data_IF_862306808242
#
_entry.id   IF_862306808242
#
_cell.length_a   1.000
_cell.length_b   1.000
_cell.length_c   1.000
_cell.angle_alpha   90.00
_cell.angle_beta   90.00
_cell.angle_gamma   90.00
#
_symmetry.space_group_name_H-M   'P 1'
#
loop_
_entity.id
_entity.type
_entity.pdbx_description
1 polymer ?
#
# COMPACT_ATOMS: atom_id res chain seq x y z
N UNK A 1 49.34 -1.49 7.50
CA UNK A 1 49.95 -2.94 6.81
C UNK A 1 48.49 -3.61 7.89
N UNK A 2 47.28 -3.95 7.57
CA UNK A 2 46.86 -5.21 7.69
C UNK A 2 45.62 -5.26 6.65
N UNK A 3 45.11 -6.10 5.70
CA UNK A 3 44.45 -6.77 5.18
C UNK A 3 43.41 -7.58 5.88
N UNK A 4 42.01 -8.02 5.42
CA UNK A 4 41.85 -8.62 4.28
C UNK A 4 40.17 -8.67 3.73
N UNK A 5 39.55 -8.25 2.85
CA UNK A 5 38.49 -8.84 1.96
C UNK A 5 37.80 -9.56 2.88
N UNK A 6 36.25 -10.10 3.28
CA UNK A 6 35.34 -10.96 3.29
C UNK A 6 34.05 -10.42 3.42
N UNK A 7 33.07 -10.32 3.23
CA UNK A 7 31.73 -9.88 2.80
C UNK A 7 31.04 -9.82 1.21
N UNK A 8 31.33 -10.79 0.02
CA UNK A 8 30.65 -10.55 -0.81
C UNK A 8 30.58 -12.34 -1.15
N UNK A 9 30.42 -12.84 -0.64
CA UNK A 9 30.72 -14.80 -0.22
C UNK A 9 28.93 -15.95 -0.42
N UNK A 10 27.97 -14.76 0.10
CA UNK A 10 27.02 -15.27 0.31
C UNK A 10 25.75 -15.29 -0.71
N UNK A 11 25.20 -14.66 -1.75
CA UNK A 11 24.77 -14.53 -2.50
C UNK A 11 24.87 -15.86 -3.74
N UNK A 12 25.71 -16.06 -3.87
CA UNK A 12 26.29 -17.18 -5.11
C UNK A 12 26.39 -18.83 -4.53
N UNK A 13 26.31 -19.15 -2.89
CA UNK A 13 26.11 -20.19 -2.45
C UNK A 13 24.37 -20.40 -2.10
N UNK A 14 23.47 -19.49 -2.19
CA UNK A 14 21.84 -20.28 -2.04
C UNK A 14 21.68 -20.26 -3.55
N UNK A 15 21.93 -19.41 -4.70
CA UNK A 15 21.09 -20.15 -5.92
C UNK A 15 21.95 -21.20 -6.62
N UNK A 16 23.23 -21.86 -5.95
CA UNK A 16 23.98 -23.36 -5.92
C UNK A 16 23.42 -24.27 -5.06
N UNK A 17 22.91 -23.96 -4.13
CA UNK A 17 22.40 -24.57 -3.08
C UNK A 17 20.80 -24.92 -3.65
N UNK A 18 20.26 -23.99 -3.53
CA UNK A 18 18.97 -23.99 -4.81
C UNK A 18 18.62 -25.06 -5.77
N UNK A 19 20.09 -24.61 -6.37
CA UNK A 19 20.26 -25.68 -7.76
C UNK A 19 20.07 -27.43 -7.86
N UNK A 20 20.97 -27.03 -6.25
CA UNK A 20 21.40 -28.46 -6.25
C UNK A 20 20.38 -29.16 -5.35
N UNK A 21 19.25 -28.79 -4.47
CA UNK A 21 18.34 -29.25 -3.96
C UNK A 21 17.18 -30.00 -4.82
N UNK A 22 16.98 -28.67 -5.91
CA UNK A 22 16.22 -29.13 -6.96
C UNK A 22 16.77 -30.28 -7.80
N UNK A 23 18.03 -30.19 -8.09
CA UNK A 23 18.77 -31.99 -9.54
C UNK A 23 18.72 -33.06 -8.37
N UNK A 24 18.64 -32.64 -6.59
CA UNK A 24 18.70 -33.64 -5.56
C UNK A 24 16.72 -34.71 -5.74
N UNK A 25 16.07 -33.73 -6.00
CA UNK A 25 14.79 -33.69 -5.69
C UNK A 25 14.06 -34.41 -7.41
N UNK A 26 14.92 -34.04 -8.40
CA UNK A 26 14.94 -34.27 -9.44
C UNK A 26 15.01 -35.99 -9.44
N UNK A 27 16.16 -36.11 -9.18
CA UNK A 27 16.53 -37.34 -9.30
C UNK A 27 16.25 -38.40 -8.36
N UNK A 28 15.77 -38.26 -6.58
CA UNK A 28 15.03 -39.00 -6.08
C UNK A 28 13.70 -39.56 -6.79
N UNK A 29 12.85 -38.34 -7.73
CA UNK A 29 11.72 -38.22 -7.93
C UNK A 29 12.03 -39.29 -9.69
N UNK A 30 13.14 -39.21 -10.43
CA UNK A 30 13.47 -40.24 -11.19
C UNK A 30 13.38 -41.43 -10.95
N UNK A 31 14.16 -41.97 -9.61
CA UNK A 31 14.66 -43.30 -8.88
C UNK A 31 13.20 -43.98 -8.17
N UNK A 32 11.96 -43.01 -8.30
CA UNK A 32 11.09 -43.55 -7.43
C UNK A 32 10.19 -43.72 -8.65
N UNK A 33 10.51 -43.00 -9.54
CA UNK A 33 9.70 -43.26 -10.76
C UNK A 33 10.03 -44.73 -11.57
N UNK A 34 11.35 -44.95 -11.73
CA UNK A 34 11.83 -46.16 -11.99
C UNK A 34 11.51 -47.30 -11.51
N UNK A 35 11.86 -47.38 -10.18
CA UNK A 35 11.60 -48.07 -9.27
C UNK A 35 10.32 -48.93 -9.94
N UNK A 36 8.62 -47.42 -9.85
CA UNK A 36 7.72 -48.08 -9.65
C UNK A 36 7.54 -48.53 -11.27
N UNK A 37 8.21 -48.41 -12.00
CA UNK A 37 8.20 -49.01 -13.26
C UNK A 37 8.34 -50.16 -13.27
N UNK A 38 9.63 -50.41 -12.61
CA UNK A 38 10.44 -51.43 -12.64
C UNK A 38 9.66 -52.66 -11.87
N UNK A 39 9.04 -52.65 -10.83
CA UNK A 39 7.92 -52.84 -10.34
C UNK A 39 6.70 -53.75 -10.65
N UNK A 40 6.36 -52.94 -12.11
CA UNK A 40 5.04 -53.13 -12.78
C UNK A 40 5.39 -54.04 -13.68
N UNK A 41 6.79 -54.04 -14.12
CA UNK A 41 7.31 -54.64 -15.21
C UNK A 41 7.34 -56.01 -14.45
N UNK A 42 8.06 -56.47 -13.39
CA UNK A 42 8.58 -57.73 -12.61
C UNK A 42 7.08 -58.21 -11.80
N UNK A 43 6.22 -57.30 -12.20
CA UNK A 43 4.75 -58.02 -11.51
C UNK A 43 4.40 -58.96 -12.51
N UNK A 44 4.71 -60.19 -12.85
CA UNK A 44 4.04 -61.27 -13.73
C UNK A 44 4.26 -62.44 -12.57
N UNK A 45 3.70 -62.63 -11.29
CA UNK A 45 3.42 -63.84 -11.29
C UNK A 45 2.45 -63.89 -10.16
N UNK A 46 1.28 -64.64 -9.56
CA UNK A 46 0.07 -64.49 -9.34
C UNK A 46 0.23 -65.35 -7.77
N UNK A 47 0.69 -64.69 -6.48
CA UNK A 47 0.43 -65.66 -5.65
C UNK A 47 0.83 -65.04 -4.04
N UNK A 48 -0.33 -63.96 -3.37
CA UNK A 48 0.09 -63.21 -2.66
C UNK A 48 -0.80 -62.27 -1.67
N UNK A 49 -1.83 -62.75 -1.26
CA UNK A 49 -2.98 -61.55 -0.33
C UNK A 49 -1.62 -60.70 0.78
N UNK A 50 -1.34 -59.37 -0.12
CA UNK A 50 -0.72 -58.58 0.85
C UNK A 50 -1.93 -57.52 1.36
N UNK A 51 -1.78 -57.64 2.32
CA UNK A 51 -2.91 -56.19 3.60
C UNK A 51 -2.03 -54.83 2.77
N UNK A 52 -3.22 -54.56 2.22
CA UNK A 52 -3.48 -53.25 1.44
C UNK A 52 -3.28 -51.84 2.86
N UNK A 53 -2.10 -51.73 3.57
CA UNK A 53 -2.19 -50.50 3.89
C UNK A 53 -1.01 -50.08 3.14
N UNK A 54 -2.12 -49.14 2.69
CA UNK A 54 -1.67 -48.18 1.51
C UNK A 54 -0.95 -46.90 1.94
N UNK A 55 0.11 -46.78 1.95
CA UNK A 55 0.87 -44.67 2.03
C UNK A 55 0.47 -43.73 1.35
N UNK A 56 -0.20 -44.13 0.28
CA UNK A 56 -0.57 -43.46 -0.50
C UNK A 56 -2.15 -42.27 -0.29
N UNK A 57 -3.05 -43.74 0.83
CA UNK A 57 -4.15 -42.91 1.22
C UNK A 57 -4.24 -42.11 2.51
N UNK A 58 -2.72 -42.01 2.83
CA UNK A 58 -1.92 -41.29 4.02
C UNK A 58 -1.62 -39.77 3.63
N UNK A 59 -0.92 -40.11 1.98
CA UNK A 59 -0.70 -38.78 1.43
C UNK A 59 -1.36 -38.20 0.82
N UNK A 60 -2.50 -38.70 0.35
CA UNK A 60 -4.35 -37.93 0.05
C UNK A 60 -4.67 -37.13 1.04
N UNK A 61 -5.02 -37.76 2.49
CA UNK A 61 -5.29 -37.27 3.55
C UNK A 61 -4.93 -36.15 4.07
N UNK A 62 -3.44 -35.86 4.13
CA UNK A 62 -2.90 -34.79 3.78
C UNK A 62 -2.94 -33.43 3.18
N UNK A 63 -3.69 -33.42 1.71
CA UNK A 63 -3.94 -32.60 0.91
C UNK A 63 -5.35 -32.21 1.51
N UNK A 64 -6.25 -32.96 1.58
CA UNK A 64 -7.72 -32.63 2.31
C UNK A 64 -7.60 -31.82 3.69
N UNK A 65 -6.77 -32.08 4.98
CA UNK A 65 -6.54 -31.32 5.53
C UNK A 65 -6.19 -29.81 5.42
N UNK A 66 -5.17 -29.71 4.29
CA UNK A 66 -4.62 -28.68 3.62
C UNK A 66 -5.57 -27.73 3.05
N UNK A 67 -6.72 -28.43 2.45
CA UNK A 67 -7.33 -27.72 1.90
C UNK A 67 -8.47 -26.99 2.40
N UNK A 68 -9.13 -27.71 4.04
CA UNK A 68 -10.05 -27.69 5.08
C UNK A 68 -9.28 -26.57 5.71
N UNK A 69 -7.94 -26.03 5.80
CA UNK A 69 -7.15 -25.10 6.64
C UNK A 69 -7.13 -23.60 5.72
N UNK A 70 -7.33 -24.38 3.95
CA UNK A 70 -7.21 -22.53 3.58
C UNK A 70 -8.17 -22.08 3.13
N UNK A 71 -9.85 -23.05 3.69
CA UNK A 71 -10.81 -22.21 3.58
C UNK A 71 -11.34 -21.73 4.60
N UNK A 72 -10.80 -22.35 6.12
CA UNK A 72 -10.89 -21.66 7.51
C UNK A 72 -10.36 -20.56 7.65
N UNK A 73 -9.30 -20.46 6.60
CA UNK A 73 -8.06 -18.92 6.46
C UNK A 73 -8.73 -18.09 5.63
N UNK A 74 -9.25 -18.32 5.09
CA UNK A 74 -10.13 -17.58 3.92
C UNK A 74 -11.40 -17.20 4.87
N UNK A 75 -12.14 -17.65 5.03
CA UNK A 75 -13.44 -17.85 6.21
C UNK A 75 -12.75 -16.74 7.25
N UNK A 76 -12.03 -17.11 8.11
CA UNK A 76 -11.31 -15.92 9.20
C UNK A 76 -10.90 -14.75 8.38
N UNK A 77 -9.79 -14.82 7.67
CA UNK A 77 -9.52 -13.22 6.77
C UNK A 77 -10.87 -12.48 6.50
N UNK A 78 -12.26 -13.16 5.81
CA UNK A 78 -13.39 -12.38 5.59
C UNK A 78 -14.06 -12.14 6.75
N UNK A 79 -14.19 -12.49 7.63
CA UNK A 79 -14.92 -12.00 9.08
C UNK A 79 -13.93 -11.43 9.98
N UNK A 80 -12.58 -11.21 9.95
CA UNK A 80 -11.59 -10.31 10.54
C UNK A 80 -11.89 -9.07 9.46
N UNK A 81 -11.95 -8.95 8.14
CA UNK A 81 -11.85 -7.85 7.33
C UNK A 81 -13.50 -7.17 7.60
N UNK A 82 -14.64 -8.09 7.73
CA UNK A 82 -15.88 -7.55 8.01
C UNK A 82 -15.91 -6.70 9.72
N UNK A 83 -15.30 -7.52 10.39
CA UNK A 83 -14.38 -6.68 11.44
C UNK A 83 -13.87 -5.56 11.80
N UNK A 84 -13.03 -5.32 11.00
CA UNK A 84 -12.62 -4.25 11.17
C UNK A 84 -12.55 -3.00 10.30
N UNK A 85 -13.77 -3.54 9.40
CA UNK A 85 -14.69 -2.63 8.31
C UNK A 85 -15.35 -1.70 9.78
N UNK A 86 -16.34 -2.54 10.18
CA UNK A 86 -17.03 -2.16 11.11
C UNK A 86 -17.01 -1.43 12.38
N UNK A 87 -15.12 -1.96 12.68
CA UNK A 87 -14.84 -0.88 13.55
C UNK A 87 -14.70 0.46 13.21
N UNK A 88 -13.92 0.12 11.89
CA UNK A 88 -13.75 1.77 11.29
C UNK A 88 -15.03 2.42 11.16
N UNK A 89 -16.21 2.09 10.89
CA UNK A 89 -17.54 2.49 10.97
C UNK A 89 -18.07 2.85 12.14
N UNK A 90 -17.71 2.45 13.26
CA UNK A 90 -17.91 2.41 14.68
C UNK A 90 -16.76 3.62 15.22
N UNK A 91 -15.51 4.00 14.71
CA UNK A 91 -14.59 4.86 15.33
C UNK A 91 -14.39 5.75 13.88
N UNK A 92 -15.44 5.90 13.24
CA UNK A 92 -15.48 7.33 12.37
C UNK A 92 -16.72 7.91 12.95
N UNK A 93 -16.19 9.03 13.35
CA UNK A 93 -17.28 9.74 14.35
C UNK A 93 -18.71 10.36 13.72
N UNK A 94 -19.18 8.81 13.53
CA UNK A 94 -21.11 9.50 13.13
C UNK A 94 -21.58 10.21 13.24
N UNK A 95 -21.43 11.14 14.99
CA UNK A 95 -21.69 12.05 15.08
C UNK A 95 -20.89 13.46 13.90
N UNK A 96 -19.76 13.28 13.99
CA UNK A 96 -19.03 14.67 13.38
C UNK A 96 -19.68 14.58 11.91
N UNK A 97 -20.03 13.38 11.29
CA UNK A 97 -19.96 13.09 9.67
C UNK A 97 -21.84 13.37 9.42
N UNK A 98 -22.40 13.17 10.65
CA UNK A 98 -23.87 13.80 10.38
C UNK A 98 -24.12 15.49 10.41
N UNK A 99 -23.07 15.78 11.69
CA UNK A 99 -23.17 17.25 11.93
C UNK A 99 -22.71 17.71 10.77
N UNK A 100 -21.31 17.49 9.74
CA UNK A 100 -21.14 17.87 8.42
C UNK A 100 -21.91 17.39 7.57
N UNK A 101 -22.80 16.59 7.41
CA UNK A 101 -23.94 16.61 6.34
C UNK A 101 -25.11 18.22 6.55
N UNK A 102 -25.62 18.30 7.79
CA UNK A 102 -26.14 19.08 8.27
C UNK A 102 -25.89 20.66 8.15
N UNK A 103 -24.12 20.79 8.34
CA UNK A 103 -23.51 22.27 8.06
C UNK A 103 -23.73 22.25 6.51
N UNK A 104 -23.27 20.97 5.46
CA UNK A 104 -23.71 21.01 4.27
C UNK A 104 -24.93 21.67 3.62
N UNK A 105 -25.87 21.05 4.66
CA UNK A 105 -27.72 21.44 4.32
C UNK A 105 -28.06 22.73 4.36
N UNK A 106 -27.08 22.99 5.39
CA UNK A 106 -27.32 24.76 6.17
C UNK A 106 -26.81 25.94 5.30
N UNK A 107 -25.40 25.35 5.11
CA UNK A 107 -25.01 26.01 3.55
C UNK A 107 -25.47 26.46 2.48
N UNK A 108 -25.78 25.35 2.55
CA UNK A 108 -26.79 25.37 0.67
C UNK A 108 -28.59 26.27 0.68
N UNK A 109 -28.94 26.20 1.98
CA UNK A 109 -29.62 26.79 1.96
C UNK A 109 -29.66 28.19 2.19
N UNK A 110 -28.94 29.04 2.89
CA UNK A 110 -27.91 30.20 3.12
C UNK A 110 -27.45 30.45 1.87
N UNK A 111 -26.74 29.86 1.17
CA UNK A 111 -26.87 29.95 -0.90
C UNK A 111 -27.73 30.27 -0.93
N UNK A 112 -29.03 29.73 -1.42
CA UNK A 112 -30.00 29.84 -1.57
C UNK A 112 -30.99 31.47 -1.15
N UNK A 113 -31.06 31.44 0.01
CA UNK A 113 -31.69 32.64 0.35
C UNK A 113 -30.75 34.04 -0.08
N UNK A 114 -29.27 33.71 -0.01
CA UNK A 114 -28.98 35.17 -0.92
C UNK A 114 -29.06 35.75 -1.95
N UNK A 115 -29.68 34.83 -2.93
CA UNK A 115 -29.66 35.37 -4.31
C UNK A 115 -29.85 36.34 -4.67
N UNK A 116 -30.80 37.57 -4.02
CA UNK A 116 -31.11 39.22 -4.47
C UNK A 116 -30.28 40.01 -3.98
N UNK A 117 -29.29 39.92 -3.25
CA UNK A 117 -28.13 40.56 -2.81
C UNK A 117 -27.04 40.77 -3.36
N UNK A 118 -26.30 39.48 -4.01
CA UNK A 118 -25.36 39.32 -4.60
C UNK A 118 -25.15 39.69 -6.15
N UNK A 119 -25.84 40.47 -6.41
CA UNK A 119 -25.96 40.67 -8.21
C UNK A 119 -25.36 41.63 -8.04
N UNK A 120 -25.63 43.22 -7.39
CA UNK A 120 -25.08 44.13 -7.08
C UNK A 120 -23.25 44.82 -6.91
N UNK A 121 -23.20 43.84 -5.59
CA UNK A 121 -21.81 43.75 -4.81
C UNK A 121 -20.69 42.91 -6.08
N UNK A 122 -21.08 42.03 -7.06
CA UNK A 122 -20.08 41.81 -7.86
C UNK A 122 -19.68 42.68 -9.03
N UNK A 123 -20.48 43.80 -9.19
CA UNK A 123 -20.56 44.84 -10.43
C UNK A 123 -19.22 45.90 -9.91
N UNK A 124 -19.39 46.25 -8.59
CA UNK A 124 -18.23 47.27 -7.64
C UNK A 124 -17.10 46.25 -7.42
N UNK A 125 -17.09 45.14 -7.10
CA UNK A 125 -15.66 44.08 -6.87
C UNK A 125 -14.99 44.06 -8.23
N UNK A 126 -15.59 43.35 -9.32
CA UNK A 126 -14.88 43.68 -10.39
C UNK A 126 -14.15 44.91 -11.48
N UNK A 127 -15.17 46.06 -10.89
CA UNK A 127 -14.21 47.30 -11.27
C UNK A 127 -13.14 47.51 -10.30
N UNK A 128 -13.17 47.24 -9.23
CA UNK A 128 -11.71 47.38 -8.50
C UNK A 128 -10.59 46.62 -9.03
N UNK A 129 -10.87 45.29 -9.32
CA UNK A 129 -9.84 43.88 -9.68
C UNK A 129 -9.43 44.46 -10.80
N UNK A 130 -9.71 45.17 -11.94
CA UNK A 130 -9.41 45.21 -13.10
C UNK A 130 -8.61 46.72 -12.92
N UNK A 131 -7.91 47.15 -11.89
CA UNK A 131 -7.78 48.61 -11.75
C UNK A 131 -6.40 47.67 -10.74
N UNK A 132 -6.26 46.45 -9.81
CA UNK A 132 -5.52 46.04 -9.09
C UNK A 132 -4.69 45.34 -10.19
N UNK A 133 -5.09 44.80 -11.04
CA UNK A 133 -4.59 44.15 -11.71
C UNK A 133 -3.68 44.56 -12.90
N UNK A 134 -3.48 45.92 -12.93
CA UNK A 134 -2.89 46.83 -13.72
C UNK A 134 -1.39 47.26 -12.96
N UNK A 135 -1.20 47.05 -11.72
CA UNK A 135 -0.38 47.64 -10.86
C UNK A 135 0.59 46.34 -10.49
N UNK A 136 0.18 45.14 -10.40
CA UNK A 136 0.81 44.04 -9.57
C UNK A 136 1.61 43.07 -11.23
N UNK A 137 1.73 43.80 -12.01
CA UNK A 137 2.94 43.66 -12.80
C UNK A 137 4.83 43.65 -12.52
N UNK A 138 4.96 44.28 -10.98
CA UNK A 138 5.89 44.50 -11.05
C UNK A 138 6.12 44.61 -9.45
N UNK A 139 5.92 43.74 -8.82
CA UNK A 139 6.82 43.11 -7.52
C UNK A 139 6.68 41.53 -7.37
N UNK A 140 7.56 40.82 -6.90
CA UNK A 140 7.46 39.53 -6.46
C UNK A 140 7.58 39.68 -4.83
N UNK A 141 6.80 39.15 -4.33
CA UNK A 141 7.01 39.52 -2.69
C UNK A 141 7.50 38.45 -2.08
N UNK A 142 8.72 38.00 -1.61
CA UNK A 142 9.52 37.19 -0.82
C UNK A 142 8.28 36.37 0.10
N UNK A 143 8.84 35.41 0.27
CA UNK A 143 8.20 34.35 1.18
C UNK A 143 8.55 34.82 2.99
N UNK A 144 6.86 34.94 3.24
CA UNK A 144 6.56 34.94 4.60
C UNK A 144 6.34 33.78 5.28
N UNK A 145 7.05 33.42 6.47
CA UNK A 145 6.54 32.66 7.35
C UNK A 145 5.61 32.69 8.18
N UNK A 146 4.40 32.12 7.96
CA UNK A 146 3.16 32.39 8.67
C UNK A 146 2.98 30.82 9.36
N UNK A 147 2.85 30.60 10.92
CA UNK A 147 2.62 29.52 11.17
C UNK A 147 1.35 28.23 10.68
N UNK A 148 0.98 28.67 9.80
CA UNK A 148 -0.20 28.80 9.12
C UNK A 148 0.49 27.52 7.46
N UNK A 149 1.63 27.75 7.54
CA UNK A 149 2.31 27.75 5.97
C UNK A 149 3.04 26.47 6.11
N UNK A 150 3.14 26.20 7.53
CA UNK A 150 3.83 24.55 7.92
C UNK A 150 2.52 23.43 7.86
N UNK A 151 1.07 24.10 8.30
CA UNK A 151 0.03 22.98 7.88
C UNK A 151 -0.48 22.78 6.35
N UNK A 152 -0.24 23.81 5.92
CA UNK A 152 -0.65 23.90 4.14
C UNK A 152 0.76 22.95 3.69
N UNK A 153 1.98 22.99 4.23
CA UNK A 153 2.37 21.98 3.35
C UNK A 153 1.99 20.66 3.73
N UNK A 154 1.96 20.35 5.25
CA UNK A 154 1.60 18.87 5.37
C UNK A 154 0.63 18.71 5.25
N UNK A 155 -0.70 19.50 5.05
CA UNK A 155 -1.77 19.18 4.58
C UNK A 155 -2.27 18.69 2.73
N UNK A 156 -2.35 17.79 2.22
CA UNK A 156 -2.40 17.07 0.68
C UNK A 156 -3.75 17.75 0.78
N UNK A 157 -3.75 18.49 -0.89
CA UNK A 157 -5.27 19.27 -1.54
C UNK A 157 -6.35 18.03 -1.52
N UNK A 158 -7.79 18.91 -1.25
CA UNK A 158 -8.53 17.52 -1.02
C UNK A 158 -8.67 16.62 -1.81
N UNK A 159 -8.16 16.62 -3.23
CA UNK A 159 -8.03 15.68 -4.15
C UNK A 159 -6.90 14.51 -3.61
N UNK A 160 -6.47 14.66 -2.76
CA UNK A 160 -5.29 13.82 -2.74
C UNK A 160 -5.85 12.51 -1.41
N UNK A 161 -7.30 13.14 -0.98
CA UNK A 161 -7.57 11.85 0.26
C UNK A 161 -6.49 11.10 1.35
N UNK A 162 -6.18 11.99 2.26
CA UNK A 162 -4.81 11.49 2.54
C UNK A 162 -5.31 10.86 4.21
N UNK A 163 -4.96 9.49 4.05
CA UNK A 163 -5.29 8.88 5.57
C UNK A 163 -3.91 9.01 6.14
N UNK A 164 -4.10 9.39 7.59
CA UNK A 164 -2.68 9.23 8.21
C UNK A 164 -2.99 7.82 9.01
N UNK A 165 -1.74 7.35 9.60
CA UNK A 165 -1.17 6.24 10.14
C UNK A 165 -2.08 4.80 9.57
N UNK A 166 -1.32 4.99 7.97
CA UNK A 166 -1.48 3.91 6.93
C UNK A 166 -0.87 3.96 5.67
N UNK A 167 0.00 2.57 5.50
CA UNK A 167 0.52 2.21 4.20
C UNK A 167 -0.71 1.57 3.19
N UNK A 168 -0.68 2.32 1.97
CA UNK A 168 -1.13 2.04 1.17
C UNK A 168 -0.36 0.99 0.04
N UNK A 169 -0.87 -0.11 -0.68
CA UNK A 169 0.05 -0.68 -1.02
C UNK A 169 -0.22 -0.84 -2.47
N UNK A 170 0.74 -1.33 -2.97
CA UNK A 170 0.23 -1.45 -4.58
C UNK A 170 2.25 -1.32 -5.81
N UNK A 171 2.35 -1.85 -6.64
CA UNK A 171 3.20 -1.56 -7.31
C UNK A 171 3.83 -0.32 -7.54
N UNK A 172 5.13 -0.24 -6.70
CA UNK A 172 5.84 0.85 -6.73
C UNK A 172 6.39 1.37 -8.14
N UNK A 173 5.33 2.63 -9.14
CA UNK A 173 6.01 3.53 -10.05
C UNK A 173 7.29 4.55 -9.92
N UNK A 174 7.56 4.94 -8.60
CA UNK A 174 8.72 5.09 -8.12
C UNK A 174 9.11 5.07 -6.95
N UNK A 175 10.20 4.47 -6.65
CA UNK A 175 10.45 4.21 -5.66
C UNK A 175 10.77 5.45 -4.18
N UNK A 176 10.44 5.03 -3.50
CA UNK A 176 10.67 6.18 -2.36
C UNK A 176 11.67 6.34 -1.20
N UNK A 177 12.43 4.94 -1.58
CA UNK A 177 13.89 5.41 -0.76
C UNK A 177 14.63 6.04 -1.61
N UNK A 178 14.85 6.18 -2.84
CA UNK A 178 15.25 6.80 -3.76
C UNK A 178 14.53 8.51 -3.76
N UNK A 179 13.28 9.13 -3.28
CA UNK A 179 12.29 9.89 -3.85
C UNK A 179 12.15 10.65 -2.35
N UNK A 180 12.51 12.02 -2.17
CA UNK A 180 11.93 12.55 -1.29
C UNK A 180 11.35 13.53 -1.58
N UNK A 181 10.74 14.14 -0.75
CA UNK A 181 9.80 15.45 -1.07
C UNK A 181 9.86 16.22 0.58
N UNK A 182 9.40 17.39 0.45
CA UNK A 182 9.31 17.83 1.47
C UNK A 182 7.97 17.73 2.38
N UNK A 183 6.69 16.99 1.99
CA UNK A 183 5.66 17.23 2.66
C UNK A 183 4.73 15.90 2.20
N UNK A 184 3.77 15.99 2.75
CA UNK A 184 2.54 14.45 1.72
C UNK A 184 2.11 15.26 0.95
N UNK A 185 1.60 16.96 0.82
CA UNK A 185 0.95 17.99 -0.43
C UNK A 185 1.83 17.70 -1.36
N UNK A 186 3.27 17.89 -1.66
CA UNK A 186 4.24 17.62 -1.91
C UNK A 186 4.00 16.13 -3.04
N UNK A 187 4.47 14.87 -2.36
CA UNK A 187 4.34 13.70 -3.08
C UNK A 187 2.89 13.38 -3.65
N UNK A 188 1.65 13.97 -3.13
CA UNK A 188 0.28 13.83 -3.90
C UNK A 188 0.73 14.14 -5.34
N UNK A 189 1.19 15.51 -5.16
CA UNK A 189 1.44 16.49 -6.51
C UNK A 189 2.54 15.25 -7.27
N UNK A 190 3.27 14.87 -6.90
CA UNK A 190 4.06 14.25 -7.67
C UNK A 190 3.07 12.99 -8.36
N UNK A 191 2.55 11.90 -7.81
CA UNK A 191 1.50 10.77 -8.36
C UNK A 191 0.49 11.98 -9.17
N UNK A 192 -0.23 12.84 -8.99
CA UNK A 192 -0.67 13.20 -10.19
C UNK A 192 -0.07 13.81 -11.12
N UNK A 193 1.25 14.34 -10.92
CA UNK A 193 2.23 14.65 -12.29
C UNK A 193 2.29 13.44 -13.01
N UNK A 194 3.23 12.03 -12.54
CA UNK A 194 3.07 10.94 -12.64
C UNK A 194 2.29 10.55 -13.49
N UNK A 195 0.74 10.47 -12.94
CA UNK A 195 -0.33 10.05 -13.60
C UNK A 195 -0.29 11.09 -15.28
N UNK A 196 -0.29 11.85 -15.16
CA UNK A 196 -0.74 13.17 -16.25
C UNK A 196 0.78 12.65 -17.08
N UNK A 197 1.63 12.45 -16.71
CA UNK A 197 3.14 12.63 -17.75
C UNK A 197 3.73 10.82 -18.03
N UNK A 198 2.49 10.02 -17.54
CA UNK A 198 2.81 8.62 -17.98
C UNK A 198 2.80 8.27 -19.42
N UNK A 199 4.15 7.78 -19.73
CA UNK A 199 4.25 7.44 -21.22
C UNK A 199 2.87 6.20 -21.73
N UNK A 200 2.89 5.68 -23.19
CA UNK A 200 2.11 4.86 -23.24
C UNK A 200 2.51 3.49 -22.92
N UNK A 201 2.29 2.34 -21.89
CA UNK A 201 2.68 1.10 -21.59
C UNK A 201 3.35 1.44 -20.40
N UNK A 202 3.11 2.62 -19.91
CA UNK A 202 3.69 2.57 -18.26
C UNK A 202 2.08 2.99 -17.08
N UNK A 203 2.49 2.40 -15.94
CA UNK A 203 1.43 2.30 -15.03
C UNK A 203 1.53 4.02 -14.45
N UNK A 204 0.40 4.29 -14.68
CA UNK A 204 -0.20 5.49 -14.02
C UNK A 204 -0.03 5.40 -12.21
N UNK A 205 0.15 6.57 -11.36
CA UNK A 205 0.07 6.61 -9.98
C UNK A 205 -1.07 6.67 -9.72
N UNK A 206 -1.61 6.13 -8.76
CA UNK A 206 -3.14 6.24 -8.04
C UNK A 206 -2.63 6.45 -6.52
N UNK A 207 -1.56 6.35 -6.12
CA UNK A 207 -1.60 5.67 -4.37
C UNK A 207 -0.26 6.20 -4.64
N UNK A 208 -0.05 7.15 -3.13
CA UNK A 208 0.98 7.96 -2.70
C UNK A 208 1.11 7.40 -1.44
N UNK A 209 2.08 7.26 -0.62
CA UNK A 209 2.82 6.92 0.82
C UNK A 209 4.02 8.31 1.34
N UNK A 210 3.86 8.70 2.14
CA UNK A 210 4.44 9.94 2.60
C UNK A 210 5.41 9.49 3.85
N UNK A 211 6.58 9.59 4.03
CA UNK A 211 7.01 9.49 5.88
C UNK A 211 7.21 10.69 5.97
N UNK A 212 6.13 11.48 7.12
CA UNK A 212 6.21 12.67 7.47
C UNK A 212 6.85 12.38 9.13
N UNK A 213 7.62 11.53 9.20
CA UNK A 213 8.94 11.69 10.88
C UNK A 213 10.02 12.18 10.68
N UNK A 214 10.09 13.09 11.49
CA UNK A 214 12.15 12.80 10.91
C UNK A 214 12.55 11.82 11.19
N UNK A 215 12.24 10.82 12.62
CA UNK A 215 12.89 9.65 12.98
C UNK A 215 12.39 8.69 12.19
N UNK A 216 12.14 8.94 10.96
CA UNK A 216 11.80 7.81 10.11
C UNK A 216 10.20 6.82 10.41
N UNK A 217 10.14 6.27 9.30
CA UNK A 217 8.85 5.17 9.19
C UNK A 217 9.03 4.13 9.56
N UNK A 218 7.99 3.34 10.38
CA UNK A 218 8.57 2.06 10.65
C UNK A 218 7.91 0.76 9.48
N UNK A 219 8.76 -0.10 8.73
CA UNK A 219 8.55 -0.99 7.64
C UNK A 219 8.51 -2.08 7.96
N UNK A 220 7.54 -3.46 8.05
CA UNK A 220 8.59 -4.35 7.87
C UNK A 220 9.02 -5.49 6.80
N UNK A 221 9.91 -4.20 5.74
CA UNK A 221 10.69 -4.85 4.98
C UNK A 221 12.30 -5.05 5.19
N UNK A 222 12.17 -4.29 6.69
CA UNK A 222 14.00 -4.40 6.99
C UNK A 222 14.91 -3.11 6.24
N UNK A 223 14.26 -2.22 5.74
CA UNK A 223 14.93 -0.99 5.78
C UNK A 223 14.96 0.29 6.23
N UNK A 224 15.45 1.13 6.49
CA UNK A 224 15.30 1.91 7.40
C UNK A 224 14.50 3.12 6.57
N UNK A 225 13.69 3.12 6.75
CA UNK A 225 13.22 4.45 6.20
C UNK A 225 13.13 6.02 6.64
N UNK A 226 13.51 7.06 5.91
CA UNK A 226 13.84 8.20 6.33
C UNK A 226 12.38 9.20 6.40
N UNK A 227 12.67 10.24 6.61
CA UNK A 227 11.45 11.75 6.85
C UNK A 227 11.64 12.03 5.28
N UNK A 228 10.46 11.59 4.54
CA UNK A 228 10.69 12.44 3.54
C UNK A 228 10.11 11.92 2.50
N UNK A 229 10.45 10.69 2.60
CA UNK A 229 10.02 9.63 1.39
C UNK A 229 8.93 9.85 1.09
N UNK A 230 8.92 9.46 -0.20
CA UNK A 230 7.63 9.47 -1.16
C UNK A 230 7.55 8.29 -1.88
N UNK A 231 6.61 7.53 -1.99
CA UNK A 231 6.43 6.54 -3.00
C UNK A 231 5.32 7.10 -3.37
N UNK A 232 5.54 6.30 -4.86
CA UNK A 232 4.47 6.50 -5.49
C UNK A 232 3.68 5.40 -6.55
N UNK A 233 3.06 4.72 -6.11
CA UNK A 233 2.31 3.19 -6.28
C UNK A 233 1.03 3.58 -7.54
N UNK A 234 1.03 2.44 -8.10
CA UNK A 234 -0.30 2.12 -8.85
C UNK A 234 -1.02 0.59 -8.41
N UNK A 235 -2.19 0.83 -7.81
CA UNK A 235 -3.00 -0.27 -7.29
C UNK A 235 -3.85 -0.54 -7.94
N UNK A 236 -4.63 -1.62 -8.30
CA UNK A 236 -6.23 -1.64 -8.90
C UNK A 236 -7.31 -1.92 -7.70
N UNK A 237 -7.05 -1.72 -6.27
CA UNK A 237 -7.57 -1.51 -5.24
C UNK A 237 -6.73 -0.16 -4.13
N UNK A 238 -7.00 0.91 -4.49
CA UNK A 238 -6.17 2.13 -3.88
C UNK A 238 -5.97 2.37 -2.36
N UNK A 239 -6.91 1.65 -1.84
CA UNK A 239 -7.08 1.81 -0.36
C UNK A 239 -6.70 0.74 0.56
N UNK A 240 -6.25 -0.33 -0.34
CA UNK A 240 -5.64 -1.87 -0.10
C UNK A 240 -4.44 -1.53 1.08
N UNK A 241 -4.56 -1.62 1.86
CA UNK A 241 -3.55 -1.28 3.05
C UNK A 241 -2.44 -2.71 2.92
N UNK A 242 -1.11 -2.25 2.88
CA UNK A 242 -0.10 -3.18 2.96
C UNK A 242 -0.39 -4.09 3.86
N UNK A 243 -0.37 -4.18 4.64
CA UNK A 243 -1.10 -5.55 5.93
C UNK A 243 -1.25 -3.90 6.99
N UNK A 244 -1.93 -4.87 7.68
CA UNK A 244 -1.62 -4.30 9.42
C UNK A 244 -0.40 -4.40 10.28
N UNK A 245 0.10 -3.90 9.91
CA UNK A 245 2.00 -3.58 10.83
C UNK A 245 1.71 -4.27 12.19
N UNK A 246 0.67 -4.13 13.18
CA UNK A 246 0.19 -4.90 14.21
C UNK A 246 0.42 -6.43 14.67
N UNK A 247 0.20 -7.21 13.11
CA UNK A 247 0.37 -8.44 13.11
C UNK A 247 1.39 -9.13 12.87
N UNK A 248 2.37 -8.82 12.10
CA UNK A 248 3.27 -8.98 11.55
C UNK A 248 4.81 -8.36 12.66
N UNK A 249 4.62 -6.78 12.98
CA UNK A 249 6.07 -6.28 13.78
C UNK A 249 5.20 -6.32 15.40
N UNK A 250 4.90 -7.87 15.93
CA UNK A 250 4.79 -7.61 17.39
C UNK A 250 6.65 -7.61 17.36
N UNK A 251 6.99 -6.84 18.51
CA UNK A 251 8.64 -6.74 19.13
C UNK A 251 8.33 -8.38 19.99
N UNK A 252 9.72 -8.97 20.12
CA UNK A 252 9.63 -9.99 21.29
C UNK A 252 8.92 -9.74 22.45
N UNK A 253 8.58 -8.85 22.92
CA UNK A 253 8.01 -8.50 24.29
C UNK A 253 6.07 -8.53 23.76
N UNK A 254 5.99 -8.21 22.52
CA UNK A 254 4.62 -8.03 22.13
C UNK A 254 3.90 -6.55 22.15
N UNK A 255 4.43 -5.75 22.00
CA UNK A 255 3.83 -4.23 21.51
C UNK A 255 4.06 -4.38 19.78
N UNK A 256 3.33 -3.75 19.80
CA UNK A 256 2.69 -3.25 17.95
C UNK A 256 3.35 -2.15 17.14
N UNK A 257 4.35 -1.98 16.45
CA UNK A 257 5.10 -1.28 15.84
C UNK A 257 3.94 -0.13 15.08
N UNK A 258 4.24 1.05 15.23
CA UNK A 258 2.84 2.18 15.00
C UNK A 258 3.19 2.76 13.57
N UNK A 259 1.87 2.67 12.73
CA UNK A 259 1.95 2.84 11.46
C UNK A 259 2.19 4.62 11.40
N UNK A 260 3.53 4.82 10.92
CA UNK A 260 3.62 6.55 11.20
C UNK A 260 3.60 7.03 9.87
N UNK A 261 3.40 6.30 8.64
CA UNK A 261 2.98 6.78 7.23
C UNK A 261 1.86 7.87 7.20
N UNK A 262 1.68 8.36 6.15
CA UNK A 262 0.61 9.29 5.63
C UNK A 262 0.12 8.61 4.30
N UNK A 263 -0.28 8.20 3.47
CA UNK A 263 -1.13 7.23 2.24
C UNK A 263 -2.28 8.44 1.94
N UNK A 264 -2.75 8.19 0.53
CA UNK A 264 -3.77 8.51 -0.13
C UNK A 264 -3.62 8.00 -1.22
N UNK A 265 -4.91 8.84 -1.87
CA UNK A 265 -5.43 8.26 -3.16
C UNK A 265 -5.38 9.56 -3.61
N UNK A 266 -5.10 9.30 -5.78
CA UNK A 266 -5.67 10.59 -6.35
C UNK A 266 -6.93 9.68 -6.99
N UNK A 267 -7.82 10.64 -7.21
CA UNK A 267 -9.10 10.85 -8.32
C UNK A 267 -8.70 10.38 -9.68
N UNK A 268 -9.12 9.14 -9.66
CA UNK A 268 -8.45 7.97 -11.16
C UNK A 268 -9.57 8.74 -12.28
N UNK A 269 -8.61 9.97 -12.96
CA UNK A 269 -8.97 9.69 -14.21
C UNK A 269 -8.30 8.59 -14.97
N UNK A 270 -9.45 7.70 -14.86
CA UNK A 270 -9.83 6.53 -15.68
C UNK A 270 -9.62 6.66 -17.33
N UNK A 271 -8.55 6.65 -18.27
CA UNK A 271 -9.03 6.45 -19.29
C UNK A 271 -9.12 5.14 -20.21
#
# INVERSE_FOLDING_TARGET
MKEVTGLFGGLADSSRRCKRVTVILCAVAHLVMTSYVLTLFLGSSPQGSVSLSSPLLDFFRGFDHYRVQGKELAKMKKEYMKAAIEFRRQSAPLKLMERVKDIEKELLKFSQEQSPAKDAERTEQQELNEQVELETQLTVPAVEDDDLGVIQRLTPPEKCYPEPHTDFGGIAVRWGLTYHVNSAGECCKACLLHAAYAKPGQLKCNVWVFCPEKNGCPSPDGHEHKFGECWLKRADQPRAVVDDYSLFMRDKSGNSMPVLWISGVTPFNGG
#
